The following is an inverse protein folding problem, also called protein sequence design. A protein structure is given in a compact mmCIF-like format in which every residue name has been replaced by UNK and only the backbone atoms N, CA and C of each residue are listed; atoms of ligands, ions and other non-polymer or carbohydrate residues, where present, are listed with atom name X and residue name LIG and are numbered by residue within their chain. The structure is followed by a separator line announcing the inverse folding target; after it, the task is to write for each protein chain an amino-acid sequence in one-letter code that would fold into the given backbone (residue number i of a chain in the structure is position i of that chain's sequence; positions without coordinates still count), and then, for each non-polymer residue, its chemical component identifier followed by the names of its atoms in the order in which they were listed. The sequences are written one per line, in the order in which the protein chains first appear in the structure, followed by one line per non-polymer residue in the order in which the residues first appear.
data_IF_239704606302
#
_entry.id   IF_239704606302
#
_cell.length_a   1.000
_cell.length_b   1.000
_cell.length_c   1.000
_cell.angle_alpha   90.00
_cell.angle_beta   90.00
_cell.angle_gamma   90.00
#
_symmetry.space_group_name_H-M   'P 1'
#
loop_
_entity.id
_entity.type
_entity.pdbx_description
1 polymer ?
#
# COMPACT_ATOMS: atom_id res chain seq x y z
N UNK A 1 -26.24 13.22 5.47
CA UNK A 1 -25.26 13.86 4.76
C UNK A 1 -24.20 13.54 5.48
N UNK A 2 -24.13 13.57 6.94
CA UNK A 2 -22.64 13.40 7.87
C UNK A 2 -21.86 12.25 7.93
N UNK A 3 -22.68 11.47 7.41
CA UNK A 3 -22.10 9.59 7.44
C UNK A 3 -20.72 9.39 6.05
N UNK A 4 -21.14 9.66 5.23
CA UNK A 4 -20.08 10.20 4.00
C UNK A 4 -18.71 10.62 3.91
N UNK A 5 -18.72 11.70 4.71
CA UNK A 5 -17.48 12.16 5.06
C UNK A 5 -16.13 11.65 5.68
N UNK A 6 -17.21 10.99 6.51
CA UNK A 6 -16.14 9.90 7.48
C UNK A 6 -15.57 8.72 6.97
N UNK A 7 -16.05 8.49 6.35
CA UNK A 7 -15.53 7.10 5.34
C UNK A 7 -14.00 7.11 5.00
N UNK A 8 -13.81 8.73 4.47
CA UNK A 8 -12.97 8.96 3.40
C UNK A 8 -11.48 8.81 4.56
N UNK A 9 -11.89 8.97 6.03
CA UNK A 9 -10.53 9.00 6.73
C UNK A 9 -9.97 7.84 7.29
N UNK A 10 -11.02 6.95 7.63
CA UNK A 10 -10.38 5.00 7.27
C UNK A 10 -9.44 4.82 6.37
N UNK A 11 -9.51 5.33 5.27
CA UNK A 11 -8.28 5.22 4.19
C UNK A 11 -7.47 5.88 4.44
N UNK A 12 -6.70 6.81 5.00
CA UNK A 12 -5.94 7.42 5.39
C UNK A 12 -4.87 6.41 5.35
N UNK A 13 -4.65 5.42 6.03
CA UNK A 13 -3.31 4.54 5.96
C UNK A 13 -2.77 4.20 5.05
N UNK A 14 -3.74 3.85 3.59
CA UNK A 14 -3.11 3.24 2.91
C UNK A 14 -2.74 4.98 2.03
N UNK A 15 -3.36 5.48 2.26
CA UNK A 15 -3.01 7.05 1.72
C UNK A 15 -1.75 7.88 1.96
N UNK A 16 -1.69 7.97 3.07
CA UNK A 16 -0.84 8.48 3.78
C UNK A 16 0.27 7.86 4.38
N UNK A 17 0.56 6.28 4.81
CA UNK A 17 1.87 5.89 5.49
C UNK A 17 1.70 4.63 5.25
N UNK A 18 2.34 4.59 4.23
CA UNK A 18 2.65 2.85 4.17
C UNK A 18 3.97 2.81 5.52
N UNK A 19 3.60 3.25 6.58
CA UNK A 19 4.41 3.43 7.80
C UNK A 19 5.29 1.81 7.62
N UNK A 20 5.16 0.63 7.40
CA UNK A 20 5.88 -0.45 7.10
C UNK A 20 6.74 -0.14 6.32
N UNK A 21 6.81 0.11 5.07
CA UNK A 21 7.85 0.39 4.22
C UNK A 21 8.64 1.35 4.81
N UNK A 22 8.02 2.79 5.29
CA UNK A 22 8.97 3.30 5.96
C UNK A 22 9.89 3.12 6.99
N UNK A 23 9.10 2.42 8.02
CA UNK A 23 10.30 1.63 9.10
C UNK A 23 10.66 0.90 8.40
N UNK A 24 10.44 -0.11 7.38
CA UNK A 24 11.41 -1.11 6.79
C UNK A 24 12.67 -0.71 6.86
N UNK A 25 13.50 -0.65 7.89
CA UNK A 25 15.23 -0.40 8.02
C UNK A 25 15.20 -1.17 6.78
N UNK A 26 17.28 -0.33 6.36
CA UNK A 26 17.89 -0.61 4.65
C UNK A 26 18.38 -1.96 5.48
N UNK A 27 18.04 -2.84 4.60
CA UNK A 27 18.18 -4.34 4.61
C UNK A 27 19.66 -3.92 4.57
N UNK A 28 20.42 -4.81 5.90
CA UNK A 28 21.81 -4.75 5.49
C UNK A 28 22.82 -5.71 4.88
N UNK A 29 22.34 -7.19 4.97
CA UNK A 29 22.34 -8.13 4.66
C UNK A 29 22.63 -8.69 3.55
N UNK A 30 23.65 -8.90 2.67
CA UNK A 30 24.68 -9.70 2.45
C UNK A 30 24.62 -8.96 0.42
N UNK A 31 23.99 -8.58 0.56
CA UNK A 31 23.65 -7.71 -1.46
C UNK A 31 24.95 -6.61 -1.82
N UNK A 32 25.51 -5.92 -0.43
CA UNK A 32 26.35 -4.78 -0.71
C UNK A 32 27.64 -5.27 -1.31
N UNK A 33 28.15 -6.13 -1.64
CA UNK A 33 29.38 -6.12 -2.61
C UNK A 33 29.12 -6.59 -4.03
N UNK A 34 27.50 -6.92 -4.32
CA UNK A 34 27.10 -6.78 -5.64
C UNK A 34 27.07 -4.98 -6.15
N UNK A 35 26.78 -4.52 -5.54
CA UNK A 35 26.03 -3.26 -5.64
C UNK A 35 27.18 -1.98 -5.85
N UNK A 36 28.25 -2.13 -5.19
CA UNK A 36 29.23 -1.04 -5.24
C UNK A 36 30.27 -1.64 -7.04
N UNK A 37 30.58 -2.39 -7.23
CA UNK A 37 30.95 -2.97 -7.97
C UNK A 37 30.45 -3.03 -9.31
N UNK A 38 29.03 -2.50 -9.50
CA UNK A 38 28.23 -2.53 -10.59
C UNK A 38 28.11 -1.04 -10.48
N UNK A 39 28.37 -0.28 -9.28
CA UNK A 39 28.59 1.06 -10.31
C UNK A 39 29.59 1.32 -10.09
N UNK A 40 30.83 1.19 -10.30
CA UNK A 40 31.77 0.94 -10.86
C UNK A 40 32.07 0.41 -12.16
N UNK A 41 31.63 -0.34 -12.30
CA UNK A 41 31.47 -0.90 -13.30
C UNK A 41 30.96 -0.05 -14.77
N UNK A 42 29.50 0.22 -14.45
CA UNK A 42 28.49 1.20 -15.36
C UNK A 42 29.26 2.80 -15.47
N UNK A 43 30.09 3.16 -14.53
CA UNK A 43 29.99 4.12 -14.51
C UNK A 43 29.46 5.47 -14.80
N UNK A 44 29.22 6.79 -15.00
CA UNK A 44 28.52 7.97 -14.81
C UNK A 44 28.05 7.64 -16.53
N UNK A 45 26.68 7.84 -16.34
CA UNK A 45 25.91 8.57 -17.74
C UNK A 45 25.32 6.71 -18.10
N UNK A 46 25.59 5.80 -17.49
CA UNK A 46 25.11 4.80 -17.89
C UNK A 46 23.65 4.34 -17.24
N UNK A 47 23.06 3.37 -17.64
CA UNK A 47 22.10 2.70 -17.08
C UNK A 47 22.15 1.16 -15.94
N UNK A 48 21.09 1.03 -15.36
CA UNK A 48 20.91 -0.18 -14.32
C UNK A 48 19.65 -1.20 -14.76
N UNK A 49 18.76 -0.52 -15.62
CA UNK A 49 17.52 -1.65 -15.82
C UNK A 49 17.99 -2.55 -16.82
N UNK A 50 18.82 -3.19 -17.11
CA UNK A 50 18.67 -4.57 -17.36
C UNK A 50 19.70 -5.24 -16.85
N UNK A 51 20.59 -4.51 -15.34
CA UNK A 51 21.43 -4.95 -14.57
C UNK A 51 20.67 -6.42 -13.65
N UNK A 52 21.60 -7.55 -13.63
CA UNK A 52 21.06 -8.59 -13.07
C UNK A 52 20.89 -8.26 -11.53
N UNK A 53 21.24 -7.51 -10.68
CA UNK A 53 20.73 -7.25 -9.29
C UNK A 53 19.62 -6.32 -9.31
N UNK A 54 19.07 -5.50 -10.33
CA UNK A 54 18.12 -4.38 -10.63
C UNK A 54 17.24 -5.88 -10.71
N UNK A 55 17.25 -6.35 -11.35
CA UNK A 55 16.09 -7.75 -12.16
C UNK A 55 15.73 -8.32 -10.89
N UNK A 56 16.73 -8.42 -10.34
CA UNK A 56 16.28 -9.63 -8.71
C UNK A 56 15.80 -8.73 -7.71
N UNK A 57 16.19 -7.22 -7.80
CA UNK A 57 15.26 -6.76 -6.69
C UNK A 57 14.27 -5.70 -6.91
N UNK A 58 13.97 -5.31 -8.35
CA UNK A 58 12.73 -4.41 -9.17
C UNK A 58 11.38 -4.75 -8.39
N UNK A 59 10.99 -6.33 -8.39
CA UNK A 59 9.64 -6.67 -7.54
C UNK A 59 9.75 -6.45 -6.29
N UNK A 60 10.48 -6.55 -5.88
CA UNK A 60 10.78 -6.10 -4.04
C UNK A 60 10.03 -4.22 -4.03
N UNK A 61 9.89 -4.01 -4.49
CA UNK A 61 9.60 -2.40 -4.36
C UNK A 61 7.97 -2.32 -4.28
N UNK A 62 7.85 -1.75 -2.92
CA UNK A 62 6.23 -1.52 -2.92
C UNK A 62 5.67 -0.40 -4.25
N UNK A 63 4.39 -0.76 -4.46
CA UNK A 63 3.58 0.43 -5.43
C UNK A 63 2.59 0.58 -4.68
N UNK A 64 2.24 1.52 -4.53
CA UNK A 64 0.67 2.38 -4.03
C UNK A 64 -0.54 2.20 -5.12
N UNK A 65 -1.69 1.34 -4.64
CA UNK A 65 -2.65 0.95 -5.69
C UNK A 65 -3.35 2.33 -6.03
N UNK A 66 -3.11 3.25 -5.08
CA UNK A 66 -3.90 4.06 -5.03
C UNK A 66 -3.65 5.36 -5.61
N UNK A 67 -2.46 5.56 -6.23
CA UNK A 67 -1.65 6.52 -6.65
C UNK A 67 -1.59 5.36 -8.44
N UNK A 68 -1.59 6.56 -9.43
CA UNK A 68 -1.52 6.00 -10.76
C UNK A 68 -0.12 6.54 -11.25
N UNK A 69 0.69 6.17 -11.66
CA UNK A 69 2.14 5.97 -12.26
C UNK A 69 1.82 6.80 -13.80
N UNK A 70 0.99 5.98 -14.66
CA UNK A 70 0.73 5.96 -15.89
C UNK A 70 0.82 7.60 -16.70
N UNK A 71 1.53 7.13 -17.98
CA UNK A 71 1.76 8.55 -18.98
C UNK A 71 0.37 9.37 -19.08
N UNK A 72 0.48 10.38 -18.66
CA UNK A 72 -0.59 11.36 -18.83
C UNK A 72 -1.42 11.00 -20.49
N UNK A 73 -1.04 10.75 -21.32
CA UNK A 73 -1.85 10.24 -22.72
C UNK A 73 -2.55 9.22 -22.59
N UNK A 74 -1.80 8.18 -21.97
CA UNK A 74 -2.56 6.99 -21.87
C UNK A 74 -3.73 6.99 -19.97
N UNK A 75 -3.10 7.47 -19.16
CA UNK A 75 -4.57 8.09 -18.57
C UNK A 75 -5.58 8.68 -19.34
N UNK A 76 -5.41 9.66 -20.16
CA UNK A 76 -6.34 10.23 -20.57
C UNK A 76 -7.43 8.87 -21.78
N UNK A 77 -6.56 8.26 -22.39
CA UNK A 77 -7.23 7.24 -22.95
C UNK A 77 -8.18 6.23 -22.46
N UNK A 78 -7.97 6.21 -20.68
CA UNK A 78 -8.32 5.27 -20.04
C UNK A 78 -9.29 5.66 -19.64
N UNK A 79 -9.47 7.14 -19.22
CA UNK A 79 -10.72 7.65 -19.21
C UNK A 79 -10.77 8.76 -18.08
N UNK A 80 -9.52 9.01 -18.15
CA UNK A 80 -9.28 10.20 -17.12
C UNK A 80 -9.81 10.12 -15.83
N UNK A 81 -9.48 8.87 -15.00
CA UNK A 81 -10.15 8.94 -13.60
C UNK A 81 -9.59 9.54 -12.94
N UNK A 82 -10.31 9.91 -11.53
CA UNK A 82 -9.95 11.48 -10.31
C UNK A 82 -9.57 10.25 -9.41
N UNK A 83 -8.81 10.94 -8.64
CA UNK A 83 -8.37 10.31 -7.59
C UNK A 83 -9.77 10.03 -6.85
N UNK A 84 -10.60 10.78 -6.44
CA UNK A 84 -11.80 10.71 -5.71
C UNK A 84 -12.21 9.23 -5.75
N UNK A 85 -12.71 9.19 -7.11
CA UNK A 85 -13.26 7.97 -8.11
C UNK A 85 -12.77 6.56 -7.51
N UNK A 86 -11.06 7.02 -7.75
CA UNK A 86 -10.39 5.62 -6.93
C UNK A 86 -10.57 5.27 -5.70
N UNK A 87 -10.46 5.92 -4.71
CA UNK A 87 -10.54 6.03 -3.48
C UNK A 87 -11.89 5.50 -3.51
N UNK A 88 -13.36 6.18 -3.78
CA UNK A 88 -14.27 5.83 -3.55
C UNK A 88 -14.65 4.33 -3.99
N UNK A 89 -14.06 4.07 -5.03
CA UNK A 89 -13.77 2.35 -5.71
C UNK A 89 -13.31 1.30 -4.32
N UNK A 90 -11.75 2.12 -4.27
CA UNK A 90 -11.31 0.94 -2.97
C UNK A 90 -12.13 1.10 -1.57
N UNK A 91 -12.89 2.26 -1.02
CA UNK A 91 -13.65 2.06 0.01
C UNK A 91 -14.93 1.09 -0.28
N UNK A 92 -15.77 0.94 -1.15
CA UNK A 92 -16.61 0.13 -1.67
C UNK A 92 -16.18 -1.21 -1.08
N UNK A 93 -14.71 -1.15 -2.00
CA UNK A 93 -14.28 -2.33 -1.83
C UNK A 93 -14.11 -3.38 -0.69
N UNK A 94 -13.24 -2.27 0.69
CA UNK A 94 -13.22 -2.36 1.56
C UNK A 94 -14.40 -3.15 2.36
N UNK A 95 -15.54 -2.03 2.56
CA UNK A 95 -16.94 -2.32 3.03
C UNK A 95 -17.55 -3.44 2.65
N UNK A 96 -17.45 -4.10 1.58
CA UNK A 96 -17.63 -5.45 1.64
C UNK A 96 -17.39 -6.45 2.21
N UNK A 97 -16.17 -6.52 2.62
CA UNK A 97 -15.33 -7.20 3.29
C UNK A 97 -16.24 -7.49 4.41
N UNK A 98 -16.83 -8.90 5.05
CA UNK A 98 -17.27 -9.43 6.19
C UNK A 98 -15.87 -10.03 6.84
N UNK A 99 -15.71 -9.58 8.31
CA UNK A 99 -14.98 -10.55 9.10
C UNK A 99 -15.36 -11.58 9.51
N UNK A 100 -14.52 -12.67 9.64
CA UNK A 100 -14.72 -13.86 10.73
C UNK A 100 -15.95 -13.68 11.84
N UNK A 101 -16.51 -14.43 11.69
CA UNK A 101 -17.93 -14.30 13.28
C UNK A 101 -16.89 -13.99 14.36
N UNK A 102 -16.92 -13.95 14.88
CA UNK A 102 -16.65 -13.82 16.53
C UNK A 102 -17.22 -15.24 17.03
N UNK A 103 -16.27 -15.85 17.87
CA UNK A 103 -16.77 -17.57 18.40
C UNK A 103 -17.67 -16.93 19.39
N UNK A 104 -18.97 -17.60 19.32
CA UNK A 104 -20.29 -17.30 20.27
C UNK A 104 -19.90 -17.03 22.20
N UNK A 105 -18.54 -17.55 22.51
CA UNK A 105 -18.33 -17.76 23.92
C UNK A 105 -17.73 -16.26 23.67
N UNK A 106 -17.38 -15.74 22.98
CA UNK A 106 -16.70 -14.26 23.15
C UNK A 106 -17.59 -13.43 23.29
N UNK A 107 -18.68 -13.62 22.19
CA UNK A 107 -19.65 -12.56 21.87
C UNK A 107 -20.64 -12.98 23.23
N UNK A 108 -20.73 -13.93 24.13
CA UNK A 108 -21.42 -13.59 25.32
C UNK A 108 -20.44 -13.33 26.53
N UNK A 109 -19.63 -13.39 26.66
CA UNK A 109 -18.39 -12.27 27.56
C UNK A 109 -18.48 -11.14 26.89
N UNK A 110 -18.79 -10.56 26.03
CA UNK A 110 -18.65 -9.16 25.95
C UNK A 110 -20.49 -8.22 26.33
N UNK A 111 -21.61 -9.19 25.96
CA UNK A 111 -22.41 -9.09 26.54
C UNK A 111 -22.91 -8.91 28.19
N UNK A 112 -22.19 -9.60 28.39
CA UNK A 112 -22.11 -9.50 30.24
C UNK A 112 -21.25 -8.50 30.71
N UNK A 113 -19.73 -7.87 29.41
CA UNK A 113 -19.13 -6.74 30.39
C UNK A 113 -20.05 -5.36 29.90
N UNK A 114 -21.17 -5.31 28.77
CA UNK A 114 -22.14 -4.29 28.23
C UNK A 114 -22.72 -4.03 29.48
N UNK A 115 -23.00 -4.92 30.45
CA UNK A 115 -24.56 -5.04 31.00
C UNK A 115 -23.71 -3.96 32.62
N UNK A 116 -22.52 -4.21 32.79
CA UNK A 116 -21.96 -4.11 33.92
C UNK A 116 -21.06 -2.18 33.63
N UNK A 117 -21.60 -1.68 32.49
CA UNK A 117 -20.86 -0.13 31.85
C UNK A 117 -22.07 0.65 31.74
N UNK A 118 -23.03 0.63 32.96
CA UNK A 118 -23.96 1.24 33.33
C UNK A 118 -23.79 1.70 34.97
#
# INVERSE_FOLDING_TARGET
MRRKQKNEKYLLPDIFLNRRQALRCIDHHRDQQNTIDLIDRIGPGGHYLNEDHTMRHFRKVWYPDLFDHTIYDDWQKQGAKRFEERLRKKTLKVMDHRPVPLPPEIIKELDKMEKHWE
#
